data_IF_482658953380
#
_entry.id   IF_482658953380
#
_cell.length_a   1.000
_cell.length_b   1.000
_cell.length_c   1.000
_cell.angle_alpha   90.00
_cell.angle_beta   90.00
_cell.angle_gamma   90.00
#
_symmetry.space_group_name_H-M   'P 1'
#
loop_
_entity.id
_entity.type
_entity.pdbx_description
1 polymer ?
#
# COMPACT_ATOMS: atom_id res chain seq x y z
N UNK A 1 10.99 -6.46 -23.81
CA UNK A 1 12.23 -6.05 -24.31
C UNK A 1 12.75 -6.92 -23.16
N UNK A 2 13.72 -7.90 -22.86
CA UNK A 2 14.44 -7.92 -21.68
C UNK A 2 16.44 -6.63 -21.74
N UNK A 3 15.88 -5.57 -21.03
CA UNK A 3 17.25 -4.87 -21.10
C UNK A 3 18.32 -5.02 -20.44
N UNK A 4 18.87 -5.70 -19.73
CA UNK A 4 19.91 -6.76 -19.44
C UNK A 4 20.65 -7.81 -20.12
N UNK A 5 19.75 -8.65 -21.62
CA UNK A 5 20.15 -9.41 -22.23
C UNK A 5 20.48 -8.76 -22.97
N UNK A 6 20.39 -7.17 -23.46
CA UNK A 6 20.44 -6.33 -24.42
C UNK A 6 21.95 -5.81 -24.27
N UNK A 7 22.05 -5.62 -22.89
CA UNK A 7 23.49 -4.78 -22.22
C UNK A 7 24.46 -5.76 -22.68
N UNK A 8 24.35 -6.91 -22.25
CA UNK A 8 25.35 -8.09 -22.14
C UNK A 8 25.69 -8.36 -23.73
N UNK A 9 24.69 -8.81 -24.66
CA UNK A 9 24.71 -8.69 -25.45
C UNK A 9 25.80 -8.21 -26.37
N UNK A 10 25.35 -6.37 -26.37
CA UNK A 10 26.33 -5.18 -26.58
C UNK A 10 27.60 -5.59 -26.21
N UNK A 11 27.91 -5.12 -25.04
CA UNK A 11 29.71 -5.20 -24.73
C UNK A 11 29.82 -7.04 -24.18
N UNK A 12 29.07 -7.78 -24.74
CA UNK A 12 30.03 -9.18 -24.84
C UNK A 12 30.02 -9.36 -23.58
N UNK A 13 30.34 -8.94 -22.28
CA UNK A 13 30.29 -9.54 -21.23
C UNK A 13 29.76 -10.81 -20.54
N UNK A 14 30.82 -11.82 -20.05
CA UNK A 14 30.55 -13.01 -19.60
C UNK A 14 29.86 -13.27 -18.08
N UNK A 15 29.71 -11.90 -17.62
CA UNK A 15 29.58 -11.80 -16.04
C UNK A 15 29.11 -10.46 -15.83
N UNK A 16 28.25 -10.65 -14.94
CA UNK A 16 27.86 -9.37 -14.51
C UNK A 16 27.77 -8.87 -13.13
N UNK A 17 27.16 -7.98 -12.19
CA UNK A 17 26.68 -7.86 -11.19
C UNK A 17 25.45 -6.64 -10.72
N UNK A 18 24.74 -7.50 -10.79
CA UNK A 18 23.37 -6.50 -10.35
C UNK A 18 22.37 -6.06 -9.03
N UNK A 19 21.87 -4.98 -8.91
CA UNK A 19 21.23 -4.86 -7.64
C UNK A 19 19.86 -3.93 -8.48
N UNK A 20 18.97 -4.22 -8.15
CA UNK A 20 17.96 -3.57 -8.47
C UNK A 20 17.40 -2.81 -6.98
N UNK A 21 16.67 -2.28 -6.98
CA UNK A 21 16.13 -1.50 -5.95
C UNK A 21 14.43 -0.36 -6.55
N UNK A 22 13.79 -0.36 -5.54
CA UNK A 22 12.49 0.31 -6.06
C UNK A 22 12.95 1.75 -6.69
N UNK A 23 13.16 2.53 -6.52
CA UNK A 23 14.31 3.52 -7.71
C UNK A 23 15.10 3.56 -8.25
N UNK A 24 16.09 2.32 -7.89
CA UNK A 24 17.99 2.29 -8.99
C UNK A 24 18.14 1.23 -9.08
N UNK A 25 18.35 0.77 -10.62
CA UNK A 25 19.17 -0.33 -11.14
C UNK A 25 20.50 -0.17 -11.06
N UNK A 26 21.56 -0.69 -10.79
CA UNK A 26 22.89 -0.87 -10.92
C UNK A 26 23.67 -1.92 -11.32
N UNK A 27 23.50 -1.85 -12.28
CA UNK A 27 24.54 -3.27 -13.04
C UNK A 27 26.19 -3.00 -13.71
N UNK A 28 26.99 -3.67 -13.07
CA UNK A 28 28.31 -3.37 -13.07
C UNK A 28 28.76 -4.69 -13.59
N UNK A 29 29.71 -4.36 -14.38
CA UNK A 29 30.43 -5.72 -15.74
C UNK A 29 31.99 -5.12 -16.28
N UNK A 30 32.93 -6.42 -16.37
CA UNK A 30 33.75 -6.12 -17.22
C UNK A 30 33.92 -6.24 -18.39
N UNK A 31 34.38 -6.08 -18.84
CA UNK A 31 34.87 -6.56 -20.55
C UNK A 31 35.73 -6.28 -21.43
N UNK A 32 36.11 -7.28 -22.79
CA UNK A 32 37.59 -6.87 -23.30
C UNK A 32 37.45 -5.76 -24.13
N UNK A 33 38.48 -4.47 -24.13
CA UNK A 33 38.84 -3.65 -24.97
C UNK A 33 37.85 -3.70 -26.74
N UNK A 34 38.47 -5.11 -26.92
CA UNK A 34 37.79 -5.18 -28.14
C UNK A 34 36.69 -5.52 -28.58
N UNK A 35 35.87 -5.66 -27.35
CA UNK A 35 34.00 -5.44 -27.37
C UNK A 35 33.64 -4.20 -27.31
N UNK A 36 34.24 -2.95 -27.13
CA UNK A 36 33.93 -2.15 -26.71
C UNK A 36 32.79 -1.33 -27.98
N UNK A 37 31.26 -1.52 -27.88
CA UNK A 37 30.68 -1.22 -29.11
C UNK A 37 30.82 0.44 -29.56
N UNK A 38 30.60 0.46 -31.02
CA UNK A 38 30.35 1.72 -31.26
C UNK A 38 29.49 2.95 -30.74
N UNK A 39 29.58 4.03 -30.69
CA UNK A 39 29.21 5.27 -30.12
C UNK A 39 27.28 5.02 -30.41
N UNK A 40 27.02 4.99 -31.41
CA UNK A 40 25.73 5.16 -31.95
C UNK A 40 25.14 3.76 -31.61
N UNK A 41 25.86 2.45 -31.05
CA UNK A 41 24.94 1.43 -30.74
C UNK A 41 24.56 1.74 -29.22
N UNK A 42 25.73 2.18 -28.67
CA UNK A 42 25.24 2.78 -26.87
C UNK A 42 24.23 3.93 -26.76
N UNK A 43 24.39 4.86 -27.94
CA UNK A 43 22.89 5.72 -27.76
C UNK A 43 21.70 4.89 -28.22
N UNK A 44 21.67 3.95 -29.31
CA UNK A 44 20.83 3.27 -29.58
C UNK A 44 20.19 2.37 -28.57
N UNK A 45 20.93 2.12 -27.74
CA UNK A 45 20.41 1.43 -26.45
C UNK A 45 19.18 1.87 -25.54
N UNK A 46 20.81 2.65 -24.77
CA UNK A 46 19.76 4.07 -24.12
C UNK A 46 18.79 4.74 -24.36
N UNK A 47 18.92 5.22 -25.83
CA UNK A 47 17.26 5.64 -26.21
C UNK A 47 16.44 4.74 -26.09
N UNK A 48 16.27 3.09 -26.41
CA UNK A 48 15.27 2.43 -26.22
C UNK A 48 15.11 2.42 -24.89
N UNK A 49 15.51 2.93 -23.95
CA UNK A 49 14.93 2.71 -22.38
C UNK A 49 13.45 3.62 -22.19
N UNK A 50 12.30 3.18 -21.54
CA UNK A 50 11.39 4.50 -21.24
C UNK A 50 11.99 5.59 -20.72
N UNK A 51 11.13 6.46 -21.72
CA UNK A 51 11.57 7.99 -21.19
C UNK A 51 11.61 8.74 -19.98
N UNK A 52 11.39 7.64 -19.15
CA UNK A 52 10.33 8.30 -17.67
C UNK A 52 11.52 7.84 -16.82
N UNK A 53 13.19 7.03 -17.18
CA UNK A 53 13.93 6.66 -16.25
C UNK A 53 15.45 7.17 -17.04
N UNK A 54 15.72 7.64 -16.13
CA UNK A 54 17.50 8.20 -16.58
C UNK A 54 18.50 7.32 -16.85
N UNK A 55 18.84 6.86 -17.76
CA UNK A 55 19.65 5.80 -17.91
C UNK A 55 21.10 6.75 -17.79
N UNK A 56 22.18 5.93 -17.41
CA UNK A 56 23.88 6.67 -16.92
C UNK A 56 24.42 5.13 -17.22
N UNK A 57 25.49 5.94 -18.37
CA UNK A 57 26.95 4.75 -18.57
C UNK A 57 28.38 5.64 -17.86
N UNK A 58 29.21 4.71 -17.14
CA UNK A 58 29.97 5.21 -17.20
C UNK A 58 31.26 4.12 -17.33
N UNK A 59 32.14 4.20 -18.02
CA UNK A 59 33.16 3.69 -18.65
C UNK A 59 34.81 3.88 -17.93
N UNK A 60 35.56 3.05 -17.37
CA UNK A 60 36.55 3.25 -16.71
C UNK A 60 37.63 2.02 -17.72
N UNK A 61 38.72 2.76 -17.75
CA UNK A 61 39.66 2.09 -18.59
C UNK A 61 40.86 1.75 -17.09
N UNK A 62 41.97 0.98 -17.46
CA UNK A 62 42.65 0.73 -16.14
C UNK A 62 43.78 1.56 -16.13
N UNK A 63 43.80 2.76 -16.25
CA UNK A 63 44.36 4.08 -16.47
C UNK A 63 43.66 5.20 -15.46
N UNK A 64 42.31 4.17 -14.92
CA UNK A 64 41.57 5.53 -14.12
C UNK A 64 40.99 6.59 -15.31
N UNK A 65 40.98 6.53 -16.75
CA UNK A 65 40.58 7.22 -17.55
C UNK A 65 38.79 7.12 -17.63
N UNK A 66 38.06 8.26 -17.36
CA UNK A 66 36.68 7.75 -17.00
C UNK A 66 35.61 8.44 -18.43
N UNK A 67 34.92 7.81 -19.10
CA UNK A 67 33.91 8.41 -19.73
C UNK A 67 32.66 8.34 -19.42
N UNK A 68 31.56 8.81 -18.88
CA UNK A 68 30.20 9.01 -18.80
C UNK A 68 29.47 9.83 -19.84
N UNK A 69 28.05 8.83 -19.72
CA UNK A 69 27.22 9.95 -20.42
C UNK A 69 26.14 9.29 -19.76
N UNK A 70 25.02 10.36 -20.29
CA UNK A 70 23.64 9.94 -19.99
C UNK A 70 22.55 10.31 -20.89
N UNK A 71 21.22 9.43 -20.43
CA UNK A 71 19.83 9.60 -21.50
C UNK A 71 19.46 10.98 -21.75
N UNK A 72 20.06 12.02 -20.91
CA UNK A 72 20.01 13.21 -20.79
C UNK A 72 21.00 14.25 -21.70
N UNK A 73 22.17 13.71 -22.02
CA UNK A 73 22.79 14.30 -22.69
C UNK A 73 23.69 13.18 -23.87
N UNK A 74 23.29 12.66 -25.11
CA UNK A 74 23.74 12.14 -25.80
C UNK A 74 24.78 12.88 -27.20
N UNK A 75 25.16 13.62 -26.80
CA UNK A 75 26.03 14.83 -27.68
C UNK A 75 27.69 14.91 -27.43
N UNK A 76 27.83 13.23 -26.70
CA UNK A 76 29.46 13.18 -26.39
C UNK A 76 30.45 12.56 -27.25
N UNK A 77 30.34 11.89 -28.66
CA UNK A 77 30.85 11.34 -29.34
C UNK A 77 31.99 11.88 -29.19
N UNK A 78 32.86 13.33 -29.63
CA UNK A 78 34.26 13.63 -29.60
C UNK A 78 34.61 13.14 -28.00
N UNK A 79 33.85 12.77 -27.03
CA UNK A 79 34.53 12.50 -25.70
C UNK A 79 34.89 10.57 -25.83
N UNK A 80 33.97 10.47 -26.63
CA UNK A 80 33.85 8.72 -26.58
C UNK A 80 34.85 8.41 -27.47
N UNK A 81 34.95 8.90 -28.74
CA UNK A 81 36.89 8.75 -29.45
C UNK A 81 37.95 9.48 -28.87
N UNK A 82 38.00 10.13 -28.02
CA UNK A 82 38.81 10.58 -27.20
C UNK A 82 39.40 9.14 -26.07
N UNK A 83 38.25 8.82 -25.40
CA UNK A 83 38.61 8.02 -24.61
C UNK A 83 38.80 6.43 -25.21
N UNK A 84 38.32 6.47 -26.35
CA UNK A 84 38.67 5.04 -27.22
C UNK A 84 40.12 5.01 -27.64
N UNK A 85 40.67 6.43 -27.90
CA UNK A 85 41.72 6.21 -28.27
C UNK A 85 42.32 6.55 -27.11
N UNK A 86 42.57 6.78 -26.06
CA UNK A 86 43.53 6.44 -24.40
C UNK A 86 43.17 5.15 -24.11
N UNK A 87 42.56 4.21 -24.35
CA UNK A 87 42.31 3.03 -24.00
C UNK A 87 42.93 1.83 -24.95
N UNK A 88 43.76 2.39 -26.16
CA UNK A 88 44.57 1.39 -26.93
C UNK A 88 45.79 0.70 -26.08
N UNK A 89 45.82 0.63 -24.93
CA UNK A 89 46.69 -0.01 -24.45
C UNK A 89 46.58 -0.80 -22.87
N UNK A 90 44.71 -0.83 -22.98
CA UNK A 90 44.16 -1.25 -22.29
C UNK A 90 43.54 -2.55 -22.81
N UNK A 91 43.80 -3.71 -21.70
CA UNK A 91 42.94 -4.85 -22.16
C UNK A 91 41.69 -5.22 -21.67
N UNK A 92 40.97 -4.61 -20.61
CA UNK A 92 39.64 -4.70 -19.83
C UNK A 92 39.39 -3.10 -19.77
N UNK A 93 38.02 -3.37 -19.27
CA UNK A 93 36.97 -1.66 -19.42
C UNK A 93 36.29 -2.74 -18.61
N UNK A 94 36.27 -1.44 -17.25
CA UNK A 94 35.26 -1.71 -16.36
C UNK A 94 33.71 -0.99 -16.53
N UNK A 95 32.14 -1.21 -16.86
CA UNK A 95 31.34 -0.48 -17.03
C UNK A 95 30.59 -0.77 -15.74
N UNK A 96 30.04 0.91 -15.44
CA UNK A 96 28.50 0.88 -14.53
C UNK A 96 27.30 1.17 -15.59
N UNK A 97 26.65 0.69 -15.80
CA UNK A 97 25.14 1.10 -16.22
C UNK A 97 24.28 1.39 -14.83
N UNK A 98 24.02 2.55 -14.38
CA UNK A 98 23.22 2.85 -13.55
C UNK A 98 21.34 3.47 -14.01
N UNK A 99 20.87 3.07 -13.93
CA UNK A 99 19.27 3.21 -13.93
C UNK A 99 18.67 3.54 -13.04
N UNK A 100 17.97 5.48 -12.73
CA UNK A 100 17.36 6.40 -12.21
C UNK A 100 15.88 5.93 -12.26
N UNK A 101 15.04 5.57 -11.59
CA UNK A 101 13.75 4.97 -12.33
C UNK A 101 12.85 6.20 -11.50
N UNK A 102 11.67 6.73 -12.14
CA UNK A 102 11.18 7.40 -12.07
C UNK A 102 9.48 7.07 -12.27
N UNK A 103 8.19 7.14 -11.33
CA UNK A 103 7.08 7.04 -11.36
C UNK A 103 6.62 8.07 -12.00
N UNK A 104 6.24 7.32 -13.24
CA UNK A 104 5.12 8.37 -14.52
C UNK A 104 3.98 7.48 -15.10
N UNK A 105 2.73 8.60 -14.41
CA UNK A 105 1.08 8.04 -14.51
C UNK A 105 1.03 7.33 -13.98
N UNK A 106 1.40 6.41 -12.72
CA UNK A 106 1.32 5.67 -11.60
C UNK A 106 2.35 4.32 -12.46
N UNK A 107 3.16 4.26 -13.32
CA UNK A 107 3.99 3.10 -13.99
C UNK A 107 5.54 3.21 -13.28
N UNK A 108 6.36 2.35 -13.32
CA UNK A 108 7.48 2.36 -12.52
C UNK A 108 8.02 1.05 -13.08
N UNK A 109 9.47 1.27 -13.84
CA UNK A 109 10.17 -0.18 -14.23
C UNK A 109 10.81 -1.10 -13.39
N UNK A 110 10.96 -2.07 -13.90
CA UNK A 110 11.45 -3.37 -12.81
C UNK A 110 12.57 -4.06 -14.03
N UNK A 111 13.57 -3.90 -14.09
CA UNK A 111 14.60 -4.50 -15.26
C UNK A 111 15.01 -5.86 -15.10
N UNK A 112 14.81 -6.42 -13.49
CA UNK A 112 15.33 -7.98 -13.37
C UNK A 112 14.17 -8.16 -12.03
N UNK A 113 13.41 -9.10 -12.59
CA UNK A 113 12.22 -9.02 -11.01
C UNK A 113 12.95 -9.88 -9.53
N UNK A 114 13.52 -10.75 -9.90
CA UNK A 114 14.43 -11.93 -9.05
C UNK A 114 15.50 -11.09 -8.38
N UNK A 115 16.32 -9.89 -8.71
CA UNK A 115 17.16 -9.43 -8.16
C UNK A 115 16.06 -8.36 -7.24
N UNK A 116 15.14 -7.22 -8.09
CA UNK A 116 14.29 -6.34 -7.44
C UNK A 116 13.12 -7.07 -6.55
N UNK A 117 12.90 -8.44 -6.41
CA UNK A 117 12.66 -9.01 -5.21
C UNK A 117 13.52 -9.48 -4.07
N UNK A 118 14.69 -10.11 -4.40
CA UNK A 118 15.74 -9.97 -3.41
C UNK A 118 16.03 -8.58 -2.59
N UNK A 119 16.32 -7.53 -3.26
CA UNK A 119 16.22 -6.47 -2.86
C UNK A 119 15.52 -5.48 -1.97
N UNK A 120 14.14 -6.24 -2.02
CA UNK A 120 13.23 -5.97 -0.65
C UNK A 120 13.17 -6.78 0.16
N UNK A 121 13.19 -8.38 0.00
CA UNK A 121 13.79 -9.57 1.45
C UNK A 121 14.83 -8.62 1.85
N UNK A 122 15.93 -8.07 1.48
CA UNK A 122 17.55 -8.06 2.31
C UNK A 122 17.01 -6.50 3.13
N UNK A 123 15.88 -5.46 2.80
CA UNK A 123 15.44 -4.64 3.29
C UNK A 123 14.79 -5.08 4.70
N UNK A 124 15.24 -4.61 6.12
CA UNK A 124 14.55 -4.48 7.59
C UNK A 124 13.12 -3.91 7.12
N UNK A 125 12.02 -4.19 7.89
CA UNK A 125 10.33 -4.19 7.43
C UNK A 125 10.15 -2.53 7.28
N UNK A 126 10.76 -1.63 8.57
CA UNK A 126 11.09 -0.47 8.10
C UNK A 126 11.07 0.24 7.04
N UNK A 127 11.96 -0.29 6.18
CA UNK A 127 12.63 -0.36 4.92
C UNK A 127 11.93 -0.33 3.69
N UNK A 128 10.89 -1.70 3.97
CA UNK A 128 9.94 -2.01 2.85
C UNK A 128 8.64 -0.97 2.89
N UNK A 129 8.45 -1.08 4.34
CA UNK A 129 6.86 -0.11 4.68
C UNK A 129 7.35 1.05 4.08
N UNK A 130 8.68 2.09 4.25
CA UNK A 130 9.06 3.13 3.88
C UNK A 130 9.21 3.30 2.26
N UNK A 131 9.55 2.68 1.71
CA UNK A 131 9.42 2.23 -0.37
C UNK A 131 8.28 2.09 -0.45
N UNK A 132 7.27 1.51 -0.06
CA UNK A 132 5.66 1.50 -0.25
C UNK A 132 5.28 2.67 -0.27
N UNK A 133 5.41 2.99 1.10
CA UNK A 133 4.59 4.54 1.90
C UNK A 133 5.28 5.20 0.50
N UNK A 134 6.41 5.69 0.54
CA UNK A 134 6.45 6.73 -0.91
C UNK A 134 6.47 6.33 -2.09
N UNK A 135 6.30 5.34 -2.59
CA UNK A 135 5.55 5.13 -3.81
C UNK A 135 4.17 5.20 -4.34
N UNK A 136 3.51 4.60 -3.10
CA UNK A 136 1.72 4.98 -3.04
C UNK A 136 1.36 6.29 -2.48
N UNK A 137 2.51 7.38 -2.23
CA UNK A 137 2.03 8.69 -1.92
C UNK A 137 2.09 9.15 -3.40
N UNK A 138 3.24 9.15 -4.16
CA UNK A 138 3.21 9.58 -5.95
C UNK A 138 2.12 9.66 -6.92
N UNK A 139 1.53 8.16 -6.66
CA UNK A 139 0.56 7.76 -7.33
C UNK A 139 -0.44 6.55 -6.47
N UNK A 140 -2.02 6.88 -6.22
CA UNK A 140 -2.99 5.92 -5.46
C UNK A 140 -2.86 4.56 -6.06
N UNK A 141 -2.51 4.57 -7.84
CA UNK A 141 -2.32 2.96 -7.73
C UNK A 141 -0.85 2.93 -8.56
N UNK A 142 -0.38 1.96 -8.60
CA UNK A 142 0.75 1.66 -9.42
C UNK A 142 0.95 0.53 -10.37
N UNK A 143 1.80 0.80 -11.20
CA UNK A 143 1.96 -0.74 -12.43
C UNK A 143 3.27 -0.60 -12.15
N UNK A 144 3.91 -1.73 -11.61
CA UNK A 144 5.24 -2.52 -11.54
C UNK A 144 5.20 -3.05 -13.23
N UNK A 145 6.06 -2.52 -14.47
CA UNK A 145 6.73 -3.07 -15.81
C UNK A 145 7.54 -3.85 -15.62
N UNK A 146 7.31 -4.90 -15.45
CA UNK A 146 8.17 -6.03 -15.57
C UNK A 146 9.08 -6.29 -17.10
N UNK A 147 10.19 -6.58 -17.30
CA UNK A 147 11.02 -6.34 -18.70
C UNK A 147 11.59 -7.46 -18.66
N UNK A 148 12.06 -8.49 -17.60
CA UNK A 148 13.17 -9.58 -17.75
C UNK A 148 11.93 -10.95 -18.07
N UNK A 149 11.15 -11.48 -17.79
CA UNK A 149 10.66 -12.11 -17.53
C UNK A 149 8.81 -12.31 -17.53
N UNK A 150 7.94 -12.94 -17.95
CA UNK A 150 6.55 -12.99 -17.65
C UNK A 150 6.10 -12.47 -16.58
N UNK A 151 5.38 -12.47 -15.74
CA UNK A 151 4.82 -12.07 -14.29
C UNK A 151 3.04 -11.23 -14.58
N UNK A 152 2.50 -11.59 -13.91
CA UNK A 152 1.08 -11.00 -13.17
C UNK A 152 1.29 -11.31 -12.40
N UNK A 153 0.97 -10.87 -11.18
CA UNK A 153 0.10 -10.57 -10.18
C UNK A 153 -0.51 -8.95 -9.69
N UNK A 154 -1.41 -9.14 -8.64
CA UNK A 154 -2.07 -7.88 -8.30
C UNK A 154 -2.65 -7.99 -6.72
N UNK A 155 -2.58 -7.09 -6.29
CA UNK A 155 -3.39 -5.97 -5.67
C UNK A 155 -4.83 -5.00 -5.33
N UNK A 156 -5.56 -5.11 -4.63
CA UNK A 156 -6.43 -3.57 -4.68
C UNK A 156 -5.31 -2.28 -5.76
N UNK A 157 -4.20 -2.08 -5.27
CA UNK A 157 -3.40 -0.49 -5.66
C UNK A 157 -2.25 -0.98 -6.26
N UNK A 158 -1.79 -2.01 -6.46
CA UNK A 158 -0.47 -2.68 -7.13
C UNK A 158 -0.70 -3.72 -8.77
N UNK A 159 -0.28 -3.67 -9.69
CA UNK A 159 -0.12 -4.45 -10.39
C UNK A 159 1.49 -4.73 -10.90
N UNK A 160 1.98 -5.85 -10.57
CA UNK A 160 3.00 -6.28 -11.51
C UNK A 160 2.75 -6.91 -12.60
N UNK A 161 2.87 -6.65 -14.10
CA UNK A 161 2.77 -7.02 -15.23
C UNK A 161 4.05 -6.83 -16.01
N UNK A 162 4.42 -8.01 -16.81
CA UNK A 162 5.42 -8.11 -17.99
C UNK A 162 4.89 -7.54 -19.51
N UNK A 163 3.54 -7.28 -19.52
CA UNK A 163 2.91 -6.64 -20.83
C UNK A 163 2.07 -5.36 -20.09
N UNK A 164 1.83 -4.58 -21.31
CA UNK A 164 0.85 -3.65 -21.05
C UNK A 164 -0.60 -4.15 -21.10
N UNK A 165 -0.93 -4.80 -20.31
CA UNK A 165 -1.91 -5.70 -20.20
C UNK A 165 -3.50 -4.40 -19.42
N UNK A 166 -4.34 -3.87 -20.20
CA UNK A 166 -5.46 -3.62 -19.93
C UNK A 166 -6.17 -4.18 -18.30
N UNK A 167 -5.69 -4.56 -17.43
CA UNK A 167 -5.71 -4.86 -15.91
C UNK A 167 -6.47 -3.85 -15.67
N UNK A 168 -8.16 -3.75 -15.30
CA UNK A 168 -8.03 -2.49 -15.13
C UNK A 168 -8.68 -2.95 -13.17
N UNK A 169 -7.75 -2.13 -12.45
CA UNK A 169 -7.90 -1.94 -11.08
C UNK A 169 -9.66 -1.37 -10.62
N UNK A 170 -10.31 -2.48 -9.94
CA UNK A 170 -11.62 -2.28 -8.91
C UNK A 170 -11.41 -0.71 -8.82
N UNK A 171 -12.51 -0.15 -8.46
CA UNK A 171 -12.70 0.90 -7.95
C UNK A 171 -12.10 1.06 -6.52
N UNK A 172 -11.26 1.33 -5.44
CA UNK A 172 -11.00 1.90 -4.51
C UNK A 172 -10.41 2.81 -4.06
N UNK A 173 -10.73 3.50 -3.31
CA UNK A 173 -11.10 5.05 -2.62
C UNK A 173 -9.81 4.62 -1.23
N UNK A 174 -8.51 4.66 -1.55
CA UNK A 174 -7.41 4.11 -1.03
C UNK A 174 -7.39 4.75 0.43
N UNK A 175 -7.86 6.81 -0.25
CA UNK A 175 -7.51 7.94 0.51
C UNK A 175 -8.69 7.93 1.82
N UNK A 176 -9.76 7.50 0.96
CA UNK A 176 -11.04 7.66 2.21
C UNK A 176 -11.19 6.22 3.40
N UNK A 177 -10.33 5.23 2.27
CA UNK A 177 -10.14 3.71 3.26
C UNK A 177 -8.68 4.51 4.83
N UNK A 178 -7.71 5.05 4.15
CA UNK A 178 -7.00 5.69 5.06
C UNK A 178 -7.48 6.43 6.37
N UNK A 179 -8.43 7.45 5.86
CA UNK A 179 -8.94 8.52 6.85
C UNK A 179 -9.79 7.62 7.68
N UNK A 180 -10.86 6.88 7.47
CA UNK A 180 -10.94 5.78 8.08
C UNK A 180 -10.67 5.02 9.28
N UNK A 181 -9.59 4.48 9.12
CA UNK A 181 -8.88 3.93 9.60
C UNK A 181 -8.14 4.34 10.52
N UNK A 182 -7.80 5.85 10.31
CA UNK A 182 -7.13 6.72 11.14
C UNK A 182 -8.27 7.30 12.44
N UNK A 183 -9.62 7.36 11.76
CA UNK A 183 -10.40 7.64 12.87
C UNK A 183 -10.92 6.87 13.97
N UNK A 184 -10.73 5.55 13.28
CA UNK A 184 -10.80 4.56 14.83
C UNK A 184 -10.04 3.50 15.30
N UNK A 185 -8.47 3.87 14.53
CA UNK A 185 -7.07 3.73 15.42
C UNK A 185 -5.68 4.86 15.22
N UNK A 186 -5.46 4.86 16.39
CA UNK A 186 -4.30 5.46 17.13
C UNK A 186 -3.02 4.74 16.71
N UNK A 187 -2.24 4.79 15.01
CA UNK A 187 -0.93 4.34 14.47
C UNK A 187 -0.27 5.40 14.75
N UNK A 188 0.64 5.55 15.75
CA UNK A 188 1.89 6.41 16.22
C UNK A 188 2.37 6.39 14.94
N UNK A 189 2.90 5.76 14.46
CA UNK A 189 3.98 5.86 12.64
C UNK A 189 3.09 5.92 11.18
N UNK A 190 2.03 6.59 11.57
CA UNK A 190 0.61 6.80 10.62
C UNK A 190 1.45 7.48 9.44
N UNK A 191 1.85 8.96 10.05
CA UNK A 191 2.35 9.91 9.47
C UNK A 191 3.82 9.12 8.31
N UNK A 192 4.82 8.25 9.14
CA UNK A 192 5.71 7.82 8.28
C UNK A 192 5.23 6.49 7.26
N UNK A 193 4.33 5.85 7.70
CA UNK A 193 3.71 4.92 7.04
C UNK A 193 2.18 4.53 6.67
N UNK A 194 1.76 5.38 5.52
CA UNK A 194 0.80 5.60 5.03
C UNK A 194 -0.04 4.32 4.19
N UNK A 195 0.22 3.37 4.68
CA UNK A 195 -0.36 2.07 4.19
C UNK A 195 -1.24 0.82 4.78
N UNK A 196 -1.95 0.43 3.88
CA UNK A 196 -3.08 -0.26 4.23
C UNK A 196 -2.74 -1.88 4.20
N UNK A 197 -3.49 -2.67 4.72
CA UNK A 197 -3.57 -4.19 4.29
C UNK A 197 -4.13 -4.51 2.99
N UNK A 198 -4.76 -3.93 2.46
CA UNK A 198 -5.20 -4.33 1.10
C UNK A 198 -4.38 -3.17 0.40
N UNK A 199 -3.37 -3.20 0.24
CA UNK A 199 -2.38 -2.60 -0.23
C UNK A 199 -1.78 -3.93 -0.84
N UNK A 200 -1.34 -4.93 -0.02
CA UNK A 200 -0.74 -6.21 -0.18
C UNK A 200 -1.22 -7.10 -0.25
N UNK A 201 -3.11 -7.59 0.07
CA UNK A 201 -3.37 -8.02 -0.36
C UNK A 201 -3.55 -9.11 -1.28
N UNK A 202 -3.03 -10.12 -2.06
CA UNK A 202 -2.79 -10.54 -3.40
C UNK A 202 -4.46 -10.93 -3.67
N UNK A 203 -5.10 -10.28 -4.72
CA UNK A 203 -6.13 -10.91 -5.80
C UNK A 203 -5.79 -11.68 -6.58
N UNK A 204 -4.87 -11.74 -7.45
CA UNK A 204 -4.37 -12.10 -8.65
C UNK A 204 -2.60 -12.72 -8.22
N UNK A 205 -2.61 -13.85 -8.10
CA UNK A 205 -0.57 -14.44 -7.77
C UNK A 205 -0.29 -15.71 -8.70
N UNK A 206 0.82 -15.54 -9.03
CA UNK A 206 1.42 -16.51 -9.36
C UNK A 206 2.23 -17.87 -8.49
N UNK A 207 2.32 -19.14 -8.99
CA UNK A 207 3.20 -20.24 -8.04
C UNK A 207 4.50 -19.57 -8.13
N UNK A 208 5.47 -19.76 -6.82
CA UNK A 208 6.64 -19.18 -6.73
C UNK A 208 6.67 -17.69 -6.71
N UNK A 209 5.77 -17.16 -6.35
CA UNK A 209 6.11 -15.47 -6.71
C UNK A 209 7.19 -15.09 -5.28
N UNK A 210 8.01 -14.87 -5.55
CA UNK A 210 9.33 -14.46 -3.88
C UNK A 210 8.30 -13.39 -3.33
N UNK A 211 7.80 -12.52 -3.73
CA UNK A 211 6.74 -11.58 -2.89
C UNK A 211 5.76 -11.79 -2.22
N UNK A 212 5.38 -13.08 -2.34
CA UNK A 212 4.00 -13.48 -1.69
C UNK A 212 4.44 -13.53 -0.32
N UNK A 213 5.59 -14.12 0.23
CA UNK A 213 5.29 -14.48 1.48
C UNK A 213 5.72 -13.09 2.26
N UNK A 214 6.23 -12.12 2.06
CA UNK A 214 6.21 -10.64 2.61
C UNK A 214 5.19 -10.10 2.50
N UNK A 215 4.73 -9.94 1.14
CA UNK A 215 3.34 -9.40 1.04
C UNK A 215 2.18 -10.05 2.28
N UNK A 216 1.90 -11.53 2.08
CA UNK A 216 1.10 -12.09 3.22
C UNK A 216 1.62 -11.47 4.52
N UNK A 217 2.72 -11.32 5.04
CA UNK A 217 3.16 -10.67 6.31
C UNK A 217 2.71 -9.32 6.60
N UNK A 218 3.05 -8.36 5.27
CA UNK A 218 2.70 -6.95 5.70
C UNK A 218 0.89 -6.95 5.91
N UNK A 219 -0.13 -7.89 5.20
CA UNK A 219 -1.37 -7.77 5.42
C UNK A 219 -1.65 -7.88 6.55
N UNK A 220 -0.91 -9.27 7.49
CA UNK A 220 -0.81 -9.52 8.62
C UNK A 220 -0.68 -8.59 9.65
N UNK A 221 0.81 -8.01 9.67
CA UNK A 221 0.96 -7.04 10.33
C UNK A 221 -0.46 -5.67 10.26
N UNK A 222 -0.10 -4.94 9.32
CA UNK A 222 -1.24 -3.66 8.60
C UNK A 222 -2.58 -4.30 9.25
N UNK A 223 -2.93 -5.56 9.26
CA UNK A 223 -4.33 -5.91 9.66
C UNK A 223 -4.24 -5.74 11.27
N UNK A 224 -3.59 -6.41 12.48
CA UNK A 224 -3.28 -6.07 13.15
C UNK A 224 -3.26 -4.50 13.67
N UNK A 225 -2.80 -3.58 13.36
CA UNK A 225 -2.62 -2.18 13.50
C UNK A 225 -3.66 -1.75 13.73
N UNK A 226 -4.87 -2.45 12.00
CA UNK A 226 -5.91 -1.69 12.23
C UNK A 226 -7.07 -2.12 13.07
N UNK A 227 -6.81 -3.25 13.40
CA UNK A 227 -7.96 -4.13 14.45
C UNK A 227 -7.54 -3.35 15.61
N UNK A 228 -6.27 -2.87 16.29
CA UNK A 228 -5.90 -2.36 17.47
C UNK A 228 -7.07 -1.23 17.69
N UNK A 229 -6.63 -0.52 19.14
CA UNK A 229 -6.95 0.74 19.12
C UNK A 229 -5.89 1.61 18.97
N UNK A 230 -4.90 1.23 19.35
CA UNK A 230 -3.30 1.73 19.12
C UNK A 230 -2.20 0.55 18.81
N UNK A 231 -1.52 1.37 18.22
CA UNK A 231 -0.17 0.74 17.44
C UNK A 231 0.68 1.41 17.79
N UNK A 232 1.95 1.16 17.76
CA UNK A 232 3.43 1.16 17.65
C UNK A 232 4.02 0.47 16.89
N UNK A 233 4.90 0.49 15.88
CA UNK A 233 5.96 -0.20 15.57
C UNK A 233 7.56 0.12 15.54
N UNK A 234 8.20 -0.08 16.40
CA UNK A 234 9.79 0.05 16.74
C UNK A 234 11.06 -0.86 17.00
N UNK A 235 12.12 -0.84 15.58
CA UNK A 235 12.74 -1.80 15.70
C UNK A 235 12.62 -3.24 15.15
N UNK A 236 11.47 -3.66 14.10
CA UNK A 236 10.77 -4.89 14.03
C UNK A 236 10.00 -5.33 14.97
N UNK A 237 9.61 -4.55 16.04
CA UNK A 237 8.62 -4.75 17.08
C UNK A 237 7.10 -4.15 16.86
N UNK A 238 6.37 -5.10 16.47
CA UNK A 238 5.02 -4.68 16.83
C UNK A 238 3.97 -4.43 17.92
N UNK A 239 3.99 -3.30 18.67
CA UNK A 239 3.22 -3.04 19.92
C UNK A 239 1.76 -2.49 19.86
N UNK A 240 0.65 -3.24 19.89
CA UNK A 240 -1.02 -2.93 20.05
C UNK A 240 -1.51 -3.21 21.01
N UNK A 241 -2.50 -2.77 21.27
CA UNK A 241 -2.82 -2.64 22.11
C UNK A 241 -5.06 -2.72 21.74
N UNK A 242 -5.53 -3.69 22.37
CA UNK A 242 -6.82 -3.29 21.69
C UNK A 242 -7.83 -3.16 23.36
N UNK A 243 -8.77 -1.92 23.18
CA UNK A 243 -9.64 -1.05 23.78
C UNK A 243 -11.02 -1.95 24.16
N UNK A 244 -11.21 -3.02 24.26
CA UNK A 244 -12.31 -3.61 24.80
C UNK A 244 -13.05 -3.30 25.92
N UNK A 245 -13.58 -4.68 26.89
CA UNK A 245 -14.01 -4.74 27.88
C UNK A 245 -13.43 -4.60 28.92
N UNK A 246 -11.86 -4.99 28.61
CA UNK A 246 -10.30 -5.09 28.76
C UNK A 246 -9.64 -4.16 28.26
N UNK A 247 -8.40 -3.82 28.47
CA UNK A 247 -7.34 -4.02 27.99
C UNK A 247 -6.21 -4.68 27.49
N UNK A 248 -5.91 -5.21 26.09
CA UNK A 248 -5.12 -5.99 26.00
C UNK A 248 -4.00 -5.46 25.75
N UNK A 249 -2.55 -6.14 25.46
CA UNK A 249 -1.55 -5.61 25.31
C UNK A 249 -0.44 -6.99 24.50
N UNK A 250 -0.19 -6.57 23.36
CA UNK A 250 0.78 -7.36 22.57
C UNK A 250 2.21 -7.12 22.53
N UNK A 251 2.94 -7.74 22.18
CA UNK A 251 4.03 -7.12 21.33
C UNK A 251 4.63 -8.46 20.62
N UNK A 252 4.74 -8.12 19.36
CA UNK A 252 5.45 -8.87 18.35
C UNK A 252 6.50 -8.88 17.12
N UNK A 253 7.61 -9.83 17.21
CA UNK A 253 8.44 -9.99 16.49
C UNK A 253 7.89 -10.11 15.23
N UNK A 254 8.14 -8.77 14.51
CA UNK A 254 7.48 -8.90 13.09
C UNK A 254 8.32 -9.87 11.96
N UNK A 255 9.24 -10.14 12.09
CA UNK A 255 9.45 -11.57 11.02
C UNK A 255 8.89 -12.90 11.84
N UNK A 256 8.31 -12.65 12.81
CA UNK A 256 7.66 -14.17 13.58
C UNK A 256 6.45 -13.95 13.66
N UNK A 257 5.49 -12.47 12.60
CA UNK A 257 3.99 -13.03 12.01
C UNK A 257 3.54 -13.73 11.61
N UNK A 258 3.21 -14.68 11.81
CA UNK A 258 2.31 -16.08 10.70
C UNK A 258 1.38 -15.44 9.68
N UNK A 259 0.71 -15.94 8.45
CA UNK A 259 -0.24 -15.61 7.98
C UNK A 259 -1.60 -16.07 8.65
N UNK A 260 -2.24 -15.22 8.48
CA UNK A 260 -3.51 -15.41 9.08
C UNK A 260 -4.67 -15.08 8.39
N UNK A 261 -5.35 -15.63 7.05
CA UNK A 261 -5.94 -14.63 6.46
C UNK A 261 -7.51 -14.08 7.09
N UNK A 262 -7.81 -14.60 8.48
CA UNK A 262 -9.05 -14.08 9.31
C UNK A 262 -8.56 -12.69 9.55
N UNK A 263 -7.72 -12.38 10.39
CA UNK A 263 -6.79 -11.25 10.60
C UNK A 263 -7.38 -10.00 9.33
N UNK A 264 -7.06 -10.18 7.90
CA UNK A 264 -8.00 -9.31 6.60
C UNK A 264 -8.94 -9.23 6.42
N UNK A 265 -10.01 -11.05 6.54
CA UNK A 265 -11.05 -10.75 6.56
C UNK A 265 -11.94 -9.78 7.88
N UNK A 266 -11.52 -9.75 8.98
CA UNK A 266 -12.38 -9.08 9.99
C UNK A 266 -12.02 -7.65 9.56
N UNK A 267 -10.72 -7.18 9.52
CA UNK A 267 -10.53 -5.75 8.77
C UNK A 267 -11.36 -5.27 7.58
N UNK A 268 -11.05 -6.17 6.41
CA UNK A 268 -12.16 -5.50 5.44
C UNK A 268 -13.38 -5.51 5.92
N UNK A 269 -13.90 -6.42 6.81
CA UNK A 269 -15.21 -6.32 7.01
C UNK A 269 -15.51 -5.18 7.96
N UNK A 270 -14.78 -4.60 8.71
CA UNK A 270 -14.75 -3.42 9.54
C UNK A 270 -14.72 -1.81 8.46
N UNK A 271 -14.37 -2.14 7.80
CA UNK A 271 -13.90 -0.78 7.09
C UNK A 271 -14.28 -0.84 5.46
N UNK A 272 -15.35 -1.67 4.95
CA UNK A 272 -16.15 -2.12 3.91
C UNK A 272 -17.71 -1.65 4.50
N UNK A 273 -18.32 -0.93 3.92
CA UNK A 273 -19.66 0.01 4.05
C UNK A 273 -20.09 0.07 5.46
N UNK A 274 -21.17 0.67 5.82
CA UNK A 274 -21.60 0.98 6.89
C UNK A 274 -20.50 1.69 7.87
N UNK A 275 -20.57 1.82 9.55
CA UNK A 275 -20.07 2.23 10.60
C UNK A 275 -18.89 1.63 11.18
N UNK A 276 -18.03 1.96 10.27
CA UNK A 276 -16.62 1.66 11.27
C UNK A 276 -16.48 1.50 12.09
N UNK A 277 -16.97 2.77 12.77
CA UNK A 277 -16.19 3.01 14.24
C UNK A 277 -17.37 2.16 15.27
N UNK A 278 -18.61 1.78 15.01
CA UNK A 278 -19.04 0.68 15.74
C UNK A 278 -18.84 -0.81 15.59
N UNK A 279 -18.58 -1.42 14.30
CA UNK A 279 -17.72 -2.08 13.90
C UNK A 279 -16.68 -2.91 14.55
N UNK A 280 -15.70 -1.60 14.35
CA UNK A 280 -14.48 -1.71 14.96
C UNK A 280 -14.64 -1.96 16.76
N UNK A 281 -15.70 -1.41 17.41
CA UNK A 281 -15.33 -1.31 18.85
C UNK A 281 -16.24 -2.53 19.40
N UNK A 282 -17.40 -2.92 18.54
CA UNK A 282 -17.76 -4.87 18.61
C UNK A 282 -16.46 -6.01 17.91
N UNK A 283 -16.14 -5.48 17.01
CA UNK A 283 -14.96 -6.05 16.99
C UNK A 283 -13.71 -6.65 18.28
N UNK A 284 -13.25 -5.33 18.55
CA UNK A 284 -12.57 -5.49 19.78
C UNK A 284 -12.84 -5.69 21.02
N UNK A 285 -14.14 -5.75 21.37
CA UNK A 285 -14.68 -6.52 22.44
C UNK A 285 -14.81 -7.69 22.37
N UNK A 286 -15.23 -8.11 20.87
CA UNK A 286 -15.02 -10.10 20.74
C UNK A 286 -13.89 -10.35 20.71
N UNK A 287 -12.84 -9.76 20.36
CA UNK A 287 -11.26 -9.93 20.19
C UNK A 287 -10.95 -9.94 21.97
N UNK A 288 -11.08 -8.99 22.55
CA UNK A 288 -10.66 -9.64 24.05
C UNK A 288 -11.37 -10.07 24.27
N UNK A 289 -12.31 -10.44 24.66
CA UNK A 289 -13.08 -12.10 24.74
C UNK A 289 -11.97 -13.23 24.11
N UNK A 290 -12.02 -13.11 23.42
CA UNK A 290 -11.52 -14.86 22.64
C UNK A 290 -10.06 -14.77 23.11
N UNK A 291 -9.23 -13.47 23.16
CA UNK A 291 -7.54 -13.53 23.20
C UNK A 291 -7.84 -13.40 24.62
N UNK A 292 -8.44 -13.62 25.75
CA UNK A 292 -8.03 -13.65 27.01
C UNK A 292 -7.32 -14.84 27.20
N UNK A 293 -7.30 -16.19 26.95
CA UNK A 293 -6.53 -16.86 26.93
C UNK A 293 -5.69 -17.27 25.47
N UNK A 294 -5.79 -16.73 24.74
CA UNK A 294 -5.07 -17.30 23.12
C UNK A 294 -4.39 -15.75 22.65
N UNK A 295 -3.48 -15.66 21.63
CA UNK A 295 -2.71 -14.94 21.03
C UNK A 295 -4.31 -14.36 19.88
N UNK A 296 -3.95 -13.26 19.56
CA UNK A 296 -4.77 -12.85 18.66
C UNK A 296 -4.55 -13.42 16.88
N UNK A 297 -3.01 -13.73 17.07
CA UNK A 297 -2.42 -14.30 15.64
C UNK A 297 -3.06 -15.76 15.45
N UNK A 298 -3.86 -16.17 16.69
CA UNK A 298 -4.85 -17.57 16.38
C UNK A 298 -6.18 -17.47 16.23
N UNK A 299 -6.91 -16.69 15.95
CA UNK A 299 -8.12 -16.10 15.66
C UNK A 299 -8.57 -17.12 15.00
N UNK A 300 -9.94 -17.44 14.39
CA UNK A 300 -10.05 -18.52 13.23
C UNK A 300 -11.57 -17.76 12.76
N UNK A 301 -12.33 -18.58 12.28
CA UNK A 301 -13.91 -18.05 11.45
C UNK A 301 -14.56 -18.31 12.13
N UNK A 302 -14.69 -18.68 12.99
CA UNK A 302 -15.58 -18.53 14.33
C UNK A 302 -16.06 -17.13 15.52
N UNK A 303 -14.53 -16.70 15.35
CA UNK A 303 -14.28 -15.70 15.87
C UNK A 303 -15.44 -14.44 14.90
N UNK A 304 -14.51 -14.58 13.81
CA UNK A 304 -15.57 -13.85 12.55
C UNK A 304 -16.87 -14.08 12.94
N UNK A 305 -17.42 -15.33 12.88
CA UNK A 305 -18.59 -15.35 12.71
C UNK A 305 -19.47 -14.53 14.27
N UNK A 306 -18.81 -14.89 15.27
CA UNK A 306 -19.54 -14.22 16.70
C UNK A 306 -19.27 -12.45 16.50
N UNK A 307 -17.99 -11.83 16.26
CA UNK A 307 -18.08 -10.53 15.41
C UNK A 307 -19.38 -9.96 14.89
N UNK A 308 -19.64 -11.10 14.03
CA UNK A 308 -21.00 -10.49 13.00
C UNK A 308 -22.03 -10.57 13.93
N UNK A 309 -22.08 -11.87 13.92
CA UNK A 309 -23.81 -11.87 15.23
C UNK A 309 -23.98 -11.08 16.17
N UNK A 310 -22.86 -10.48 16.70
CA UNK A 310 -23.21 -9.38 17.97
C UNK A 310 -23.12 -8.31 17.23
N UNK A 311 -22.37 -7.69 15.75
CA UNK A 311 -22.93 -6.65 15.02
C UNK A 311 -24.57 -6.32 14.70
N UNK A 312 -24.84 -7.90 14.84
CA UNK A 312 -26.55 -8.20 14.25
C UNK A 312 -27.54 -7.94 15.07
N UNK A 313 -26.75 -8.20 16.46
CA UNK A 313 -27.88 -7.78 17.45
C UNK A 313 -27.85 -6.38 17.94
N UNK A 314 -26.63 -5.28 18.23
CA UNK A 314 -26.45 -4.67 17.94
C UNK A 314 -27.60 -3.59 16.98
N UNK A 315 -27.52 -4.12 15.95
CA UNK A 315 -28.18 -2.99 14.65
C UNK A 315 -29.84 -3.19 15.06
N UNK A 316 -30.49 -4.53 15.66
CA UNK A 316 -31.10 -4.85 15.99
C UNK A 316 -32.08 -4.29 17.24
N UNK A 317 -31.19 -4.12 18.26
CA UNK A 317 -31.30 -3.30 19.34
C UNK A 317 -31.76 -1.45 18.82
N UNK A 318 -30.64 -0.94 18.02
CA UNK A 318 -30.65 0.53 17.75
C UNK A 318 -32.01 0.13 16.97
N UNK A 319 -32.28 -0.06 16.22
CA UNK A 319 -33.71 -0.34 14.88
C UNK A 319 -34.87 -0.24 16.07
N UNK A 320 -34.97 -0.96 17.33
CA UNK A 320 -36.07 -1.38 18.39
C UNK A 320 -36.12 0.30 19.21
N UNK A 321 -34.89 0.60 19.54
CA UNK A 321 -34.91 1.97 20.05
C UNK A 321 -35.06 3.49 19.56
N UNK A 322 -35.09 3.10 17.67
CA UNK A 322 -35.70 3.87 17.24
C UNK A 322 -36.78 4.08 17.18
N UNK A 323 -37.39 3.09 16.82
CA UNK A 323 -38.58 2.50 16.86
C UNK A 323 -39.74 3.39 18.13
N UNK A 324 -39.20 3.04 19.39
CA UNK A 324 -39.39 3.62 20.72
C UNK A 324 -39.50 5.14 21.06
N UNK A 325 -38.15 5.59 20.39
CA UNK A 325 -38.15 7.38 20.33
C UNK A 325 -38.58 7.57 19.78
N UNK A 326 -38.98 7.28 18.32
CA UNK A 326 -39.98 7.90 17.37
C UNK A 326 -41.61 7.88 17.72
N UNK A 327 -42.29 6.50 18.38
CA UNK A 327 -43.34 6.54 18.90
C UNK A 327 -43.46 7.35 20.29
N UNK A 328 -42.49 7.88 20.88
CA UNK A 328 -42.72 8.86 22.28
C UNK A 328 -42.85 10.17 21.39
N UNK A 329 -42.16 10.71 20.56
CA UNK A 329 -42.07 11.64 19.87
C UNK A 329 -43.82 11.27 19.07
N UNK A 330 -44.00 10.97 18.60
CA UNK A 330 -45.54 11.41 17.91
C UNK A 330 -46.38 11.08 19.07
N UNK A 331 -46.31 10.58 20.21
CA UNK A 331 -47.23 10.66 21.35
C UNK A 331 -47.21 12.08 21.89
N UNK A 332 -45.70 12.59 22.09
CA UNK A 332 -45.54 14.14 22.53
C UNK A 332 -46.18 15.04 21.79
N UNK A 333 -46.27 15.03 20.53
CA UNK A 333 -46.65 15.78 19.56
C UNK A 333 -48.55 15.94 19.71
N UNK A 334 -48.38 14.79 19.73
CA UNK A 334 -50.10 13.87 19.71
C UNK A 334 -50.79 15.23 21.32
N UNK A 335 -49.60 14.69 22.04
CA UNK A 335 -49.78 15.73 23.28
C UNK A 335 -50.08 17.17 23.47
N UNK A 336 -49.62 17.54 22.51
CA UNK A 336 -49.04 19.01 22.47
C UNK A 336 -50.03 19.14 21.50
N UNK A 337 -50.45 18.79 20.37
CA UNK A 337 -51.72 19.67 19.70
C UNK A 337 -52.85 19.31 20.48
N UNK A 338 -53.35 18.24 21.44
CA UNK A 338 -54.53 18.18 21.97
C UNK A 338 -54.50 19.52 23.06
N UNK A 339 -53.30 19.86 24.37
CA UNK A 339 -53.60 20.47 24.91
C UNK A 339 -53.64 22.28 24.10
N UNK A 340 -53.18 21.90 22.91
CA UNK A 340 -53.33 23.29 22.52
C UNK A 340 -54.34 23.97 21.87
N UNK A 341 -55.06 22.67 21.36
CA UNK A 341 -56.91 22.73 21.12
C UNK A 341 -57.81 23.25 22.63
N UNK A 342 -57.55 22.22 23.60
CA UNK A 342 -57.92 22.81 24.61
C UNK A 342 -57.50 24.43 25.03
N UNK A 343 -56.28 24.42 25.09
CA UNK A 343 -56.23 26.21 25.31
C UNK A 343 -57.33 26.91 24.43
N UNK A 344 -56.70 27.13 23.34
CA UNK A 344 -57.84 27.90 21.94
C UNK A 344 -59.27 27.58 22.58
N UNK A 345 -59.97 26.73 23.12
CA UNK A 345 -61.28 26.23 23.27
C UNK A 345 -61.67 27.15 24.39
N UNK A 346 -60.51 26.93 25.34
CA UNK A 346 -60.86 27.53 26.30
C UNK A 346 -60.73 29.56 26.76
N UNK A 347 -59.98 29.71 25.85
CA UNK A 347 -59.86 30.79 25.32
C UNK A 347 -61.10 31.82 24.48
N UNK A 348 -61.50 30.79 23.48
CA UNK A 348 -62.69 31.38 22.43
C UNK A 348 -63.80 31.37 23.29
N UNK A 349 -64.09 30.24 24.92
CA UNK A 349 -65.47 30.13 25.75
C UNK A 349 -64.76 31.36 26.76
N UNK A 350 -63.65 32.08 27.14
CA UNK A 350 -63.78 33.16 28.44
C UNK A 350 -63.90 34.55 27.20
N UNK A 351 -63.31 34.57 25.74
CA UNK A 351 -63.64 35.75 25.08
C UNK A 351 -64.94 35.56 25.10
N UNK A 352 -66.47 34.66 25.05
CA UNK A 352 -67.45 34.98 24.89
C UNK A 352 -68.37 35.32 25.65
N UNK A 353 -67.13 34.70 27.46
CA UNK A 353 -67.91 35.29 28.78
C UNK A 353 -67.75 36.50 28.67
N UNK A 354 -66.86 37.05 28.30
CA UNK A 354 -66.61 38.40 28.51
C UNK A 354 -67.37 39.60 27.69
N UNK A 355 -67.31 39.10 26.15
CA UNK A 355 -68.16 39.80 25.52
C UNK A 355 -69.96 39.96 25.83
N UNK A 356 -70.14 38.94 26.35
CA UNK A 356 -71.65 38.51 27.39
C UNK A 356 -71.83 39.92 28.55
N UNK A 357 -70.61 39.56 29.05
CA UNK A 357 -70.74 40.24 30.61
C UNK A 357 -70.64 41.75 30.12
N UNK A 358 -70.43 42.29 29.11
CA UNK A 358 -70.46 43.42 28.57
C UNK A 358 -71.32 44.29 27.77
N UNK A 359 -72.29 43.46 27.02
CA UNK A 359 -73.73 43.96 26.90
C UNK A 359 -74.75 43.29 28.14
#
# INVERSE_FOLDING_TARGET
MNYIAAITTLFQCSSHRLSERSKVLDVDFDFAVTSLPKYEQITELIESFPQRDIVTLSLINENDDLFYMSSQDLSLQQKFDTFKTDCKYSEQLSAKISINKSVQDGNISIYDFSSFAQGLCDLPLEGILSTFSALLSEANQLTFEVFDKEVLFKTKTMLFSSAPQKVVFKAFDRKHRLSTCSETTHFHDQVRYQLLPDDFQLDINFEGNPLSEIFNRLVNILSLVYLSSSASLNHEILEIHIAGQRILEFQYQCSLIAANPELYKIYNWIYTDGNATDKALIARNILCLHCRFSDIQKIDGKTFASIQSNYNLYLKDNVSRYIQLTNKLAEFISEVVSKTGDYVTSLLDNFKKNLIAIF
#
